data_IF_769324440186
#
_entry.id   IF_769324440186
#
_cell.length_a   1.000
_cell.length_b   1.000
_cell.length_c   1.000
_cell.angle_alpha   90.00
_cell.angle_beta   90.00
_cell.angle_gamma   90.00
#
_symmetry.space_group_name_H-M   'P 1'
#
loop_
_entity.id
_entity.type
_entity.pdbx_description
1 polymer ?
#
# COMPACT_ATOMS: atom_id res chain seq x y z
N UNK A 1 2.90 -13.43 7.03
CA UNK A 1 2.39 -12.34 5.81
C UNK A 1 1.71 -11.46 6.67
N UNK A 2 1.79 -10.60 6.23
CA UNK A 2 1.38 -8.79 6.51
C UNK A 2 0.03 -8.73 6.16
N UNK A 3 -0.89 -8.69 7.14
CA UNK A 3 -2.39 -7.47 6.55
C UNK A 3 -2.34 -6.60 7.08
N UNK A 4 -2.62 -5.75 6.18
CA UNK A 4 -3.07 -4.15 6.45
C UNK A 4 -4.40 -3.63 6.37
N UNK A 5 -4.66 -2.91 6.96
CA UNK A 5 -6.26 -1.79 6.97
C UNK A 5 -5.63 -0.29 6.64
N UNK A 6 -6.45 -0.23 5.87
CA UNK A 6 -6.09 1.63 5.06
C UNK A 6 -7.79 2.13 5.66
N UNK A 7 -6.93 3.65 5.48
CA UNK A 7 -8.51 4.97 5.44
C UNK A 7 -9.24 4.94 4.50
N UNK A 8 -10.09 5.13 4.49
CA UNK A 8 -11.38 4.91 3.79
C UNK A 8 -11.57 6.65 2.88
N UNK A 9 -11.32 8.18 4.23
CA UNK A 9 -10.91 9.31 4.24
C UNK A 9 -10.10 9.69 3.64
N UNK A 10 -8.76 9.13 3.77
CA UNK A 10 -7.83 9.88 2.19
C UNK A 10 -6.78 8.75 2.02
N UNK A 11 -5.37 9.20 1.63
CA UNK A 11 -4.70 8.13 1.81
C UNK A 11 -3.42 7.86 2.65
N UNK A 12 -3.51 6.60 3.12
CA UNK A 12 -2.85 5.94 4.17
C UNK A 12 -1.06 6.06 3.81
N UNK A 13 -0.31 6.47 4.83
CA UNK A 13 1.03 6.81 4.26
C UNK A 13 1.79 5.41 4.75
N UNK A 14 2.25 3.93 3.80
CA UNK A 14 3.29 3.01 4.41
C UNK A 14 4.79 3.50 4.07
N UNK A 15 5.50 2.90 5.11
CA UNK A 15 6.94 3.13 4.82
C UNK A 15 7.73 2.08 5.19
N UNK A 16 8.96 1.75 4.60
CA UNK A 16 9.72 0.77 5.45
C UNK A 16 10.82 1.08 6.61
N UNK A 17 11.31 0.80 7.70
CA UNK A 17 11.66 0.81 8.47
C UNK A 17 13.15 0.73 7.61
N UNK A 18 14.25 1.87 7.92
CA UNK A 18 15.65 2.02 7.17
C UNK A 18 15.63 1.71 5.78
N UNK A 19 14.08 2.24 5.20
CA UNK A 19 14.44 0.97 3.38
C UNK A 19 13.86 2.62 2.81
N UNK A 20 14.41 3.20 1.39
CA UNK A 20 13.59 3.96 0.35
C UNK A 20 12.36 2.53 -0.40
N UNK A 21 11.65 2.62 0.05
CA UNK A 21 10.16 2.60 -1.71
C UNK A 21 10.84 3.06 -2.76
N UNK A 22 11.59 1.82 -3.98
CA UNK A 22 12.12 2.56 -5.13
C UNK A 22 10.98 2.01 -5.94
N UNK A 23 10.30 0.71 -5.88
CA UNK A 23 8.75 0.38 -7.16
C UNK A 23 8.19 -0.46 -6.21
N UNK A 24 7.00 -0.47 -6.50
CA UNK A 24 6.29 -1.54 -6.55
C UNK A 24 5.09 -2.56 -7.44
N UNK A 25 4.89 -3.63 -6.82
CA UNK A 25 3.93 -4.34 -7.65
C UNK A 25 2.66 -4.29 -7.10
N UNK A 26 1.48 -4.51 -7.58
CA UNK A 26 -0.16 -4.39 -7.50
C UNK A 26 -1.12 -5.34 -8.37
N UNK A 27 -1.68 -5.78 -7.59
CA UNK A 27 -2.55 -6.43 -7.77
C UNK A 27 -4.09 -6.97 -7.36
N UNK A 28 -5.18 -6.55 -8.12
CA UNK A 28 -5.11 -6.18 -9.27
C UNK A 28 -4.89 -4.39 -9.22
N UNK A 29 -4.71 -4.57 -10.73
CA UNK A 29 -4.14 -3.37 -11.37
C UNK A 29 -5.58 -2.32 -10.66
N UNK A 30 -5.14 -1.04 -10.52
CA UNK A 30 -6.74 0.25 -10.35
C UNK A 30 -7.70 -0.14 -9.31
N UNK A 31 -7.59 -1.30 -8.55
CA UNK A 31 -7.91 -1.85 -7.11
C UNK A 31 -7.99 -0.44 -6.39
N UNK A 32 -6.49 0.33 -5.94
CA UNK A 32 -6.25 1.60 -5.60
C UNK A 32 -5.84 2.31 -6.39
N UNK A 33 -5.47 3.62 -5.57
CA UNK A 33 -4.58 4.79 -5.71
C UNK A 33 -3.62 4.70 -5.14
N UNK A 34 -2.29 4.80 -5.88
CA UNK A 34 -1.12 4.44 -5.15
C UNK A 34 0.17 5.39 -5.78
N UNK A 35 0.51 5.82 -5.18
CA UNK A 35 1.60 7.03 -4.73
C UNK A 35 2.73 6.79 -4.46
N UNK A 36 3.84 6.69 -5.19
CA UNK A 36 5.10 6.56 -5.03
C UNK A 36 5.93 7.49 -4.58
N UNK A 37 5.66 8.46 -3.72
CA UNK A 37 7.01 9.74 -3.28
C UNK A 37 8.35 10.09 -3.54
N UNK A 38 8.70 10.46 -4.30
CA UNK A 38 10.47 10.89 -4.67
C UNK A 38 11.38 10.74 -3.08
N UNK A 39 10.73 10.64 -1.82
CA UNK A 39 11.00 10.47 -0.59
C UNK A 39 11.57 8.94 -0.22
N UNK A 40 10.68 8.06 -0.78
CA UNK A 40 10.51 6.79 -0.74
C UNK A 40 9.73 6.31 0.53
N UNK A 41 8.09 7.38 0.49
CA UNK A 41 7.30 6.87 0.72
C UNK A 41 6.12 6.42 0.15
N UNK A 42 5.39 5.43 0.54
CA UNK A 42 4.16 4.92 -0.61
C UNK A 42 2.70 5.63 0.04
N UNK A 43 1.98 6.06 -0.54
CA UNK A 43 0.55 6.93 -0.30
C UNK A 43 -0.57 5.65 -1.04
N UNK A 44 -1.26 5.05 -0.34
CA UNK A 44 -2.72 4.50 -0.61
C UNK A 44 -3.64 4.90 -0.43
N UNK A 45 -5.13 4.99 -1.33
CA UNK A 45 -6.08 5.03 -1.18
C UNK A 45 -6.94 4.31 -1.76
N UNK A 46 -8.15 3.84 -1.15
CA UNK A 46 -9.03 2.80 -1.80
C UNK A 46 -9.87 3.49 -2.86
N UNK A 47 -10.33 2.67 -3.93
CA UNK A 47 -11.19 3.44 -5.08
C UNK A 47 -12.48 2.95 -4.84
N UNK A 48 -12.86 1.73 -4.39
CA UNK A 48 -13.52 1.22 -3.99
C UNK A 48 -13.80 0.26 -2.84
N UNK A 49 -14.74 0.53 -1.71
CA UNK A 49 -15.19 -0.48 -1.02
C UNK A 49 -14.67 -2.00 -0.70
N UNK A 50 -14.12 -2.72 0.13
CA UNK A 50 -13.93 -3.80 0.14
C UNK A 50 -12.94 -4.66 -0.89
N UNK A 51 -12.70 -4.02 -1.73
CA UNK A 51 -11.63 -4.66 -2.54
C UNK A 51 -10.24 -4.87 -2.13
N UNK A 52 -9.71 -6.48 -2.02
CA UNK A 52 -8.36 -7.11 -1.72
C UNK A 52 -7.25 -6.77 -2.74
N UNK A 53 -6.31 -6.02 -2.28
CA UNK A 53 -5.39 -5.44 -3.02
C UNK A 53 -3.85 -6.57 -2.25
N UNK A 54 -2.79 -6.92 -3.60
CA UNK A 54 -1.95 -7.49 -3.12
C UNK A 54 -0.78 -6.42 -3.79
N UNK A 55 0.24 -6.27 -2.72
CA UNK A 55 1.42 -5.23 -2.75
C UNK A 55 2.91 -6.27 -2.51
N UNK A 56 3.70 -6.37 -3.80
CA UNK A 56 4.58 -6.35 -3.60
C UNK A 56 5.90 -4.83 -3.31
N UNK A 57 6.11 -4.72 -2.14
CA UNK A 57 6.94 -3.28 -2.48
C UNK A 57 8.69 -3.45 -2.27
N UNK A 58 8.93 -3.07 -3.28
CA UNK A 58 10.40 -3.08 -3.58
C UNK A 58 11.19 -1.89 -2.86
N UNK A 59 11.91 -2.30 -1.48
CA UNK A 59 12.80 -0.88 -1.23
C UNK A 59 14.42 -1.48 -1.84
N UNK A 60 15.43 -0.32 -1.44
CA UNK A 60 16.34 -0.43 -2.20
C UNK A 60 17.41 -1.96 -1.88
N UNK A 61 17.37 -2.80 -0.90
CA UNK A 61 18.01 -3.25 -0.36
C UNK A 61 17.43 -4.19 0.05
N UNK A 62 16.20 -4.52 -0.11
CA UNK A 62 14.91 -5.84 0.04
C UNK A 62 13.59 -5.86 -0.94
N UNK A 63 12.78 -6.96 -0.80
CA UNK A 63 11.73 -7.28 -1.57
C UNK A 63 10.98 -7.41 -0.36
N UNK A 64 9.65 -6.77 -0.13
CA UNK A 64 9.00 -7.24 1.07
C UNK A 64 7.10 -7.18 0.53
N UNK A 65 7.24 -8.53 -0.11
CA UNK A 65 5.79 -9.01 0.17
C UNK A 65 4.49 -8.66 0.84
N UNK A 66 3.65 -7.70 0.06
CA UNK A 66 2.27 -7.35 1.39
C UNK A 66 1.07 -8.22 0.72
N UNK A 67 0.65 -9.46 0.98
CA UNK A 67 -0.58 -9.96 0.40
C UNK A 67 -2.05 -10.10 0.83
N UNK A 68 -1.92 -9.13 1.41
CA UNK A 68 -3.22 -8.55 1.59
C UNK A 68 -3.07 -7.21 2.44
N UNK A 69 -3.46 -6.06 1.56
CA UNK A 69 -4.51 -4.94 2.35
C UNK A 69 -5.45 -4.89 2.05
N UNK A 70 -6.61 -5.36 3.06
CA UNK A 70 -8.05 -4.95 3.20
C UNK A 70 -8.27 -3.78 3.42
N UNK A 71 -9.24 -3.14 2.45
CA UNK A 71 -9.56 -1.62 2.78
C UNK A 71 -10.89 -1.79 3.51
N UNK A 72 -10.76 -2.10 5.26
CA UNK A 72 -11.47 -1.90 6.31
C UNK A 72 -11.65 -0.50 6.43
N UNK A 73 -12.73 0.08 6.05
CA UNK A 73 -13.14 1.43 6.14
C UNK A 73 -13.19 1.53 7.73
N UNK A 74 -12.51 2.11 8.36
CA UNK A 74 -13.15 2.54 9.58
C UNK A 74 -14.03 4.19 9.56
N UNK A 75 -15.36 3.64 9.00
CA UNK A 75 -16.23 4.60 9.80
C UNK A 75 -16.00 4.87 11.53
N UNK A 76 -15.73 5.87 11.58
CA UNK A 76 -15.76 6.82 12.91
C UNK A 76 -17.15 6.72 12.90
#
# INVERSE_FOLDING_TARGET
MLKLEISDSGPTRINLKDEKINDIFMYPQNAAEVILHKSGYLFIAPREEGNKLYLTVIGEHKTIPICSIMTLIQKN
#
